data_IF_610310425259
#
_entry.id   IF_610310425259
#
_cell.length_a   1.000
_cell.length_b   1.000
_cell.length_c   1.000
_cell.angle_alpha   90.00
_cell.angle_beta   90.00
_cell.angle_gamma   90.00
#
_symmetry.space_group_name_H-M   'P 1'
#
loop_
_entity.id
_entity.type
_entity.pdbx_description
1 polymer ?
#
# COMPACT_ATOMS: atom_id res chain seq x y z
N UNK A 1 24.30 12.99 -20.53
CA UNK A 1 23.03 11.88 -20.50
C UNK A 1 22.22 11.91 -18.84
N UNK A 2 21.37 12.88 -19.09
CA UNK A 2 20.18 13.21 -18.10
C UNK A 2 19.96 11.64 -17.09
N UNK A 3 20.19 11.85 -15.41
CA UNK A 3 19.67 10.28 -15.11
C UNK A 3 18.18 10.57 -14.76
N UNK A 4 17.64 9.50 -15.12
CA UNK A 4 16.03 9.02 -14.99
C UNK A 4 15.74 9.02 -13.35
N UNK A 5 14.69 10.28 -13.53
CA UNK A 5 14.38 10.75 -11.55
C UNK A 5 13.16 9.82 -11.45
N UNK A 6 13.01 9.49 -10.12
CA UNK A 6 12.37 8.22 -9.79
C UNK A 6 11.17 9.39 -9.39
N UNK A 7 10.19 8.89 -9.35
CA UNK A 7 8.51 9.63 -8.58
C UNK A 7 8.56 9.59 -7.29
N UNK A 8 9.06 10.32 -6.61
CA UNK A 8 8.60 10.37 -5.21
C UNK A 8 7.83 10.03 -4.50
N UNK A 9 6.65 10.37 -5.27
CA UNK A 9 5.02 9.77 -4.44
C UNK A 9 4.85 8.40 -4.71
N UNK A 10 5.46 7.12 -5.63
CA UNK A 10 5.64 5.99 -5.63
C UNK A 10 6.55 5.54 -4.94
N UNK A 11 7.55 6.25 -5.16
CA UNK A 11 8.77 5.43 -3.98
C UNK A 11 7.85 5.06 -2.11
N UNK A 12 7.33 6.13 -2.29
CA UNK A 12 6.67 6.33 -0.66
C UNK A 12 5.43 5.22 -0.52
N UNK A 13 5.25 4.70 -1.81
CA UNK A 13 3.84 4.41 -1.40
C UNK A 13 4.16 2.49 -1.78
N UNK A 14 4.83 2.37 -2.96
CA UNK A 14 5.25 0.80 -3.40
C UNK A 14 6.30 0.56 -3.29
N UNK A 15 6.52 -0.50 -3.01
CA UNK A 15 7.76 -1.63 -2.87
C UNK A 15 8.10 -2.81 -3.38
N UNK A 16 9.30 -3.36 -4.04
CA UNK A 16 9.05 -4.48 -4.22
C UNK A 16 9.64 -5.83 -3.04
N UNK A 17 8.75 -6.73 -3.53
CA UNK A 17 8.96 -8.36 -2.63
C UNK A 17 10.86 -8.59 -3.48
N UNK A 18 11.68 -9.84 -2.57
CA UNK A 18 12.39 -10.04 -3.13
C UNK A 18 12.26 -10.90 -4.65
N UNK A 19 11.18 -11.52 -4.95
CA UNK A 19 10.65 -12.31 -5.93
C UNK A 19 10.00 -10.86 -7.35
N UNK A 20 10.40 -9.70 -7.17
CA UNK A 20 10.10 -8.87 -8.26
C UNK A 20 8.45 -8.19 -7.82
N UNK A 21 7.78 -9.17 -7.33
CA UNK A 21 5.92 -8.63 -7.22
C UNK A 21 6.40 -6.97 -6.41
N UNK A 22 4.98 -6.44 -6.84
CA UNK A 22 4.96 -5.02 -5.76
C UNK A 22 3.81 -4.90 -4.53
N UNK A 23 4.60 -4.21 -3.83
CA UNK A 23 3.46 -4.49 -2.36
C UNK A 23 2.90 -3.07 -2.29
N UNK A 24 1.55 -3.20 -1.82
CA UNK A 24 1.55 -1.83 -1.28
C UNK A 24 0.47 -1.74 -0.10
N UNK A 25 -0.01 -0.96 1.24
CA UNK A 25 -0.63 -1.01 2.04
C UNK A 25 -2.22 -1.36 1.66
N UNK A 26 -2.97 -1.85 2.62
CA UNK A 26 -4.44 -2.09 2.01
C UNK A 26 -5.41 -0.41 2.49
N UNK A 27 -6.05 0.23 1.50
CA UNK A 27 -6.80 1.53 1.55
C UNK A 27 -8.55 1.18 2.51
N UNK A 28 -8.73 2.12 3.09
CA UNK A 28 -10.59 2.18 3.62
C UNK A 28 -10.39 1.96 5.21
N UNK A 29 -9.01 2.38 5.92
CA UNK A 29 -8.87 1.91 7.14
C UNK A 29 -8.44 3.30 8.03
N UNK A 30 -8.36 4.49 7.32
CA UNK A 30 -7.94 5.80 8.26
C UNK A 30 -8.89 6.28 8.21
N UNK A 31 -9.76 6.53 8.08
CA UNK A 31 -11.13 7.63 9.18
C UNK A 31 -12.29 7.00 8.49
N UNK A 32 -13.58 7.21 9.56
CA UNK A 32 -14.96 6.75 9.72
C UNK A 32 -14.99 5.24 9.86
N UNK A 33 -14.35 4.89 10.95
CA UNK A 33 -14.26 3.39 11.59
C UNK A 33 -15.37 2.90 12.36
N UNK A 34 -16.57 4.00 12.57
CA UNK A 34 -17.87 3.99 13.01
C UNK A 34 -18.62 3.04 12.31
N UNK A 35 -18.79 2.82 10.80
CA UNK A 35 -19.29 1.81 10.33
C UNK A 35 -18.86 1.19 9.45
N UNK A 36 -17.71 0.83 10.31
CA UNK A 36 -16.86 -0.52 9.75
C UNK A 36 -16.79 -1.51 10.41
N UNK A 37 -17.32 -2.54 9.93
CA UNK A 37 -16.75 -4.13 10.69
C UNK A 37 -15.75 -4.19 11.28
N UNK A 38 -15.52 -4.95 11.96
CA UNK A 38 -14.24 -5.38 13.18
C UNK A 38 -13.64 -6.41 11.98
N UNK A 39 -14.41 -7.63 10.98
CA UNK A 39 -14.19 -8.38 10.37
C UNK A 39 -13.06 -7.69 9.27
N UNK A 40 -13.59 -6.53 8.43
CA UNK A 40 -12.88 -5.37 7.00
C UNK A 40 -11.85 -4.83 8.15
N UNK A 41 -12.00 -4.31 9.14
CA UNK A 41 -10.62 -3.80 9.68
C UNK A 41 -9.62 -5.07 10.01
N UNK A 42 -10.00 -6.17 10.56
CA UNK A 42 -8.84 -7.06 10.38
C UNK A 42 -8.30 -7.41 8.69
N UNK A 43 -9.23 -7.76 8.22
CA UNK A 43 -8.40 -7.96 6.27
C UNK A 43 -7.60 -6.55 5.94
N UNK A 44 -8.35 -5.70 6.78
CA UNK A 44 -7.67 -4.52 5.68
C UNK A 44 -5.83 -4.05 6.74
N UNK A 45 -5.70 -4.96 7.41
CA UNK A 45 -4.69 -4.63 8.32
C UNK A 45 -3.03 -4.72 7.60
N UNK A 46 -2.98 -5.77 6.75
CA UNK A 46 -1.94 -5.89 6.45
C UNK A 46 -1.40 -5.34 4.75
N UNK A 47 -0.10 -6.03 4.09
CA UNK A 47 -0.19 -5.46 2.97
C UNK A 47 -0.28 -5.88 1.63
N UNK A 48 -0.52 -6.00 0.67
CA UNK A 48 -1.32 -6.63 -0.20
C UNK A 48 -0.28 -6.32 -1.57
N UNK A 49 -0.07 -7.97 -2.28
CA UNK A 49 0.54 -7.66 -3.60
C UNK A 49 -0.49 -7.17 -4.32
N UNK A 50 0.49 -6.73 -5.86
CA UNK A 50 0.06 -6.18 -6.81
C UNK A 50 0.71 -6.87 -7.97
#
# INVERSE_FOLDING_TARGET
>A
MPKLKTKSGVKKRFSFTATGKVKRGQTGKRHGMIKRTNKQIRNLRGTTLV
#
